data_IF_537411233842
#
_entry.id   IF_537411233842
#
_cell.length_a   1.000
_cell.length_b   1.000
_cell.length_c   1.000
_cell.angle_alpha   90.00
_cell.angle_beta   90.00
_cell.angle_gamma   90.00
#
_symmetry.space_group_name_H-M   'P 1'
#
loop_
_entity.id
_entity.type
_entity.pdbx_description
1 polymer ?
#
# COMPACT_ATOMS: atom_id res chain seq x y z
N UNK A 1 4.13 -79.70 79.60
CA UNK A 1 4.85 -78.62 79.55
C UNK A 1 4.72 -78.56 78.07
N UNK A 2 3.29 -78.15 77.71
CA UNK A 2 3.36 -78.22 76.60
C UNK A 2 3.65 -77.29 75.44
N UNK A 3 4.43 -77.49 74.35
CA UNK A 3 5.18 -77.03 73.10
C UNK A 3 4.35 -75.60 72.76
N UNK A 4 5.15 -74.29 72.51
CA UNK A 4 5.49 -73.77 70.94
C UNK A 4 4.17 -73.25 71.00
N UNK A 5 3.80 -71.46 71.65
CA UNK A 5 3.64 -70.36 70.72
C UNK A 5 4.45 -69.87 69.81
N UNK A 6 3.75 -69.72 68.83
CA UNK A 6 4.15 -68.62 67.92
C UNK A 6 4.06 -68.67 66.67
N UNK A 7 3.39 -68.68 65.56
CA UNK A 7 2.69 -68.56 64.22
C UNK A 7 3.34 -66.71 64.19
N UNK A 8 3.91 -66.89 62.69
CA UNK A 8 4.30 -65.70 62.00
C UNK A 8 5.05 -65.54 61.44
N UNK A 9 5.16 -66.57 60.08
CA UNK A 9 5.76 -66.26 58.95
C UNK A 9 4.84 -65.21 58.44
N UNK A 10 5.20 -64.02 58.19
CA UNK A 10 4.80 -62.83 57.54
C UNK A 10 5.60 -62.07 57.23
N UNK A 11 6.37 -62.33 55.86
CA UNK A 11 7.41 -61.69 54.99
C UNK A 11 6.80 -60.34 54.71
N UNK A 12 6.60 -59.31 55.28
CA UNK A 12 5.74 -58.05 55.13
C UNK A 12 6.85 -57.51 53.55
N UNK A 13 6.91 -58.21 52.27
CA UNK A 13 7.97 -57.28 51.41
C UNK A 13 7.29 -55.73 51.53
N UNK A 14 7.51 -54.86 52.17
CA UNK A 14 7.66 -54.01 52.11
C UNK A 14 7.40 -52.61 50.06
N UNK A 15 6.42 -52.69 49.95
CA UNK A 15 5.99 -52.17 48.28
C UNK A 15 7.07 -51.27 48.56
N UNK A 16 7.84 -51.25 47.26
CA UNK A 16 8.97 -50.84 46.41
C UNK A 16 8.71 -49.13 46.62
N UNK A 17 9.49 -48.10 47.11
CA UNK A 17 9.04 -46.63 47.06
C UNK A 17 8.57 -46.00 45.96
N UNK A 18 8.84 -46.62 44.52
CA UNK A 18 7.87 -46.19 43.27
C UNK A 18 6.51 -46.42 43.24
N UNK A 19 5.72 -47.60 43.97
CA UNK A 19 4.20 -47.61 44.09
C UNK A 19 3.53 -46.98 45.17
N UNK A 20 4.31 -46.43 46.11
CA UNK A 20 4.10 -45.91 47.37
C UNK A 20 3.05 -44.41 46.30
N UNK A 21 4.19 -44.25 45.39
CA UNK A 21 4.52 -42.75 44.97
C UNK A 21 3.23 -42.63 43.54
N UNK A 22 2.91 -44.27 42.97
CA UNK A 22 1.95 -44.29 41.90
C UNK A 22 0.84 -44.08 42.61
N UNK A 23 0.36 -44.07 43.52
CA UNK A 23 -0.76 -44.73 44.38
C UNK A 23 -1.29 -43.14 45.01
N UNK A 24 -0.18 -42.48 45.14
CA UNK A 24 -0.42 -41.33 45.83
C UNK A 24 -0.55 -40.06 44.91
N UNK A 25 0.02 -40.39 43.36
CA UNK A 25 0.09 -39.30 42.19
C UNK A 25 -1.73 -38.83 41.90
N UNK A 26 -1.78 -37.53 41.70
CA UNK A 26 -2.74 -37.56 40.78
C UNK A 26 -2.77 -38.54 39.17
N UNK A 27 -1.87 -38.57 39.11
CA UNK A 27 -1.87 -38.84 37.35
C UNK A 27 -2.84 -40.33 37.61
N UNK A 28 -3.86 -39.95 36.57
CA UNK A 28 -4.54 -41.01 36.10
C UNK A 28 -4.17 -42.15 35.58
N UNK A 29 -4.25 -43.38 35.85
CA UNK A 29 -3.90 -44.68 35.45
C UNK A 29 -2.35 -44.83 35.56
N UNK A 30 -1.74 -44.36 36.44
CA UNK A 30 -0.08 -44.62 37.06
C UNK A 30 -0.51 -45.60 37.80
N UNK A 31 -1.32 -45.57 38.97
CA UNK A 31 -1.79 -46.85 39.82
C UNK A 31 -2.51 -47.64 39.28
N UNK A 32 -2.60 -48.18 38.68
CA UNK A 32 -3.08 -49.25 37.60
C UNK A 32 -1.84 -49.83 37.00
N UNK A 33 -0.83 -49.07 36.58
CA UNK A 33 0.48 -49.37 36.05
C UNK A 33 1.16 -50.42 36.84
N UNK A 34 1.47 -49.93 38.15
CA UNK A 34 2.34 -49.99 39.29
C UNK A 34 1.27 -51.04 40.26
N UNK A 35 0.42 -52.07 39.94
CA UNK A 35 0.28 -52.95 41.00
C UNK A 35 0.84 -54.14 41.07
N UNK A 36 0.81 -53.98 42.59
CA UNK A 36 1.44 -55.57 43.20
C UNK A 36 0.85 -56.79 42.74
N UNK A 37 -0.20 -57.40 41.67
CA UNK A 37 -0.54 -58.50 40.86
C UNK A 37 0.18 -59.02 39.53
N UNK A 38 0.38 -60.12 39.92
CA UNK A 38 1.09 -61.06 38.53
C UNK A 38 0.48 -60.89 36.92
N UNK A 39 -0.41 -60.26 36.77
CA UNK A 39 -0.94 -60.33 35.58
C UNK A 39 -0.76 -59.20 35.38
N UNK A 40 0.01 -59.76 33.41
CA UNK A 40 1.04 -59.17 33.06
C UNK A 40 0.22 -57.76 31.70
N UNK A 41 -0.93 -59.28 31.25
CA UNK A 41 -1.99 -58.49 30.33
C UNK A 41 -2.56 -57.40 31.08
N UNK A 42 -3.02 -57.64 31.63
CA UNK A 42 -3.67 -55.69 32.47
C UNK A 42 -2.98 -54.74 32.73
N UNK A 43 -1.68 -55.07 32.92
CA UNK A 43 -0.68 -54.17 33.42
C UNK A 43 -0.34 -53.41 31.71
N UNK A 44 0.23 -54.34 31.05
CA UNK A 44 0.15 -53.88 29.70
C UNK A 44 -0.88 -53.03 28.78
N UNK A 45 -2.51 -53.54 29.28
CA UNK A 45 -3.15 -53.09 28.66
C UNK A 45 -3.56 -51.39 28.89
N UNK A 46 -3.49 -51.24 30.48
CA UNK A 46 -3.14 -50.23 31.52
C UNK A 46 -1.99 -49.11 30.91
N UNK A 47 -0.71 -49.88 30.29
CA UNK A 47 0.36 -48.77 29.97
C UNK A 47 -0.01 -48.16 28.72
N UNK A 48 -0.58 -49.11 27.47
CA UNK A 48 -0.99 -48.63 26.21
C UNK A 48 -2.01 -47.73 26.26
N UNK A 49 -2.77 -47.95 27.56
CA UNK A 49 -4.23 -46.96 27.16
C UNK A 49 -3.49 -45.56 27.94
N UNK A 50 -2.78 -45.44 28.90
CA UNK A 50 -2.11 -44.68 29.29
C UNK A 50 -0.88 -43.71 28.18
N UNK A 51 0.05 -44.78 27.24
CA UNK A 51 0.56 -44.13 26.63
C UNK A 51 0.15 -43.46 25.48
N UNK A 52 -1.17 -44.55 24.90
CA UNK A 52 -2.11 -43.65 24.00
C UNK A 52 -2.34 -42.41 24.40
N UNK A 53 -3.49 -41.98 25.82
CA UNK A 53 -4.16 -40.83 26.20
C UNK A 53 -2.90 -39.95 26.55
N UNK A 54 -1.19 -40.07 26.62
CA UNK A 54 -0.36 -39.02 26.74
C UNK A 54 0.03 -38.65 25.51
N UNK A 55 0.20 -39.35 24.33
CA UNK A 55 0.55 -39.52 22.93
C UNK A 55 -0.94 -38.36 22.27
N UNK A 56 -1.95 -38.62 22.46
CA UNK A 56 -2.82 -37.80 21.89
C UNK A 56 -3.11 -36.57 22.69
N UNK A 57 -2.69 -36.38 23.93
CA UNK A 57 -2.79 -35.16 24.55
C UNK A 57 -1.35 -34.28 23.79
N UNK A 58 -0.40 -34.69 24.28
CA UNK A 58 0.96 -34.07 23.44
C UNK A 58 0.62 -33.79 21.74
N UNK A 59 -0.16 -34.43 21.23
CA UNK A 59 -0.12 -34.50 19.34
C UNK A 59 -1.15 -33.06 19.75
N UNK A 60 -2.37 -33.08 20.54
CA UNK A 60 -3.55 -32.26 20.33
C UNK A 60 -2.69 -31.26 20.55
N UNK A 61 -1.66 -30.90 21.96
CA UNK A 61 -1.09 -29.71 22.41
C UNK A 61 -0.61 -29.28 21.63
N UNK A 62 0.66 -29.65 20.74
CA UNK A 62 1.33 -29.12 19.73
C UNK A 62 0.27 -28.65 18.78
N UNK A 63 -0.26 -29.38 18.23
CA UNK A 63 -1.28 -28.82 17.11
C UNK A 63 -2.13 -27.60 17.36
N UNK A 64 -2.51 -27.05 18.27
CA UNK A 64 -3.11 -25.97 18.86
C UNK A 64 -1.95 -25.00 19.46
N UNK A 65 -1.04 -25.08 20.06
CA UNK A 65 0.49 -24.26 19.67
C UNK A 65 0.46 -23.55 18.82
N UNK A 66 0.69 -24.56 17.24
CA UNK A 66 1.10 -24.05 16.15
C UNK A 66 -0.10 -23.46 15.87
N UNK A 67 -1.16 -23.55 16.25
CA UNK A 67 -2.30 -22.90 15.70
C UNK A 67 -2.70 -21.17 16.69
N UNK A 68 -2.03 -21.51 17.75
CA UNK A 68 -2.03 -19.97 18.37
C UNK A 68 -0.66 -18.94 17.88
N UNK A 69 0.76 -19.56 17.54
CA UNK A 69 1.55 -19.38 16.93
C UNK A 69 1.50 -18.63 15.67
N UNK A 70 0.06 -19.46 14.87
CA UNK A 70 0.09 -18.62 13.57
C UNK A 70 -0.65 -17.16 13.45
N UNK A 71 -1.23 -16.68 14.74
CA UNK A 71 -1.83 -15.86 15.20
C UNK A 71 -3.12 -15.48 14.01
N UNK A 72 -4.31 -16.51 14.35
CA UNK A 72 -5.26 -16.61 13.09
C UNK A 72 -6.24 -15.60 13.87
N UNK A 73 -6.74 -14.48 12.92
CA UNK A 73 -7.61 -13.45 13.34
C UNK A 73 -9.44 -13.58 12.96
N UNK A 74 -10.25 -13.35 13.53
CA UNK A 74 -11.51 -13.43 12.51
C UNK A 74 -12.18 -11.96 13.07
N UNK A 75 -12.68 -11.36 11.94
CA UNK A 75 -13.13 -10.46 11.19
C UNK A 75 -14.78 -10.34 11.93
N UNK A 76 -15.44 -9.43 12.74
CA UNK A 76 -17.24 -9.49 12.84
C UNK A 76 -16.95 -7.83 12.12
N UNK A 77 -17.91 -8.33 11.45
CA UNK A 77 -18.70 -7.15 10.53
C UNK A 77 -20.04 -6.44 11.95
N UNK A 78 -20.16 -5.47 11.86
CA UNK A 78 -21.04 -4.91 12.57
C UNK A 78 -21.98 -3.41 11.93
N UNK A 79 -23.04 -3.43 11.53
CA UNK A 79 -23.94 -2.08 10.91
C UNK A 79 -24.43 -0.99 12.43
N UNK A 80 -23.85 -0.01 12.75
CA UNK A 80 -24.45 0.43 13.49
C UNK A 80 -24.89 1.80 13.19
N UNK A 81 -26.20 2.17 13.27
CA UNK A 81 -26.60 3.52 12.55
C UNK A 81 -26.40 5.13 13.68
N UNK A 82 -25.48 5.76 13.29
CA UNK A 82 -25.06 6.62 14.13
C UNK A 82 -25.98 7.78 13.94
N UNK A 83 -26.60 8.86 14.71
CA UNK A 83 -26.99 10.07 14.63
C UNK A 83 -26.47 11.24 13.91
N UNK A 84 -24.93 10.95 14.21
CA UNK A 84 -23.93 12.06 13.74
C UNK A 84 -22.94 11.14 13.34
N UNK A 85 -22.41 11.79 11.79
CA UNK A 85 -21.02 10.95 11.16
C UNK A 85 -20.55 12.40 10.50
N UNK A 86 -18.96 12.12 10.93
CA UNK A 86 -18.05 12.84 10.14
C UNK A 86 -18.05 13.01 8.80
N UNK A 87 -18.32 13.79 7.99
CA UNK A 87 -18.54 13.86 6.86
C UNK A 87 -17.07 13.68 5.97
N UNK A 88 -17.25 13.15 5.15
CA UNK A 88 -15.68 12.30 4.94
C UNK A 88 -14.33 13.17 3.49
N UNK A 89 -13.45 13.40 3.88
CA UNK A 89 -12.51 15.07 2.83
C UNK A 89 -13.18 14.18 1.20
N UNK A 90 -13.78 15.16 0.73
CA UNK A 90 -13.86 14.84 -0.90
C UNK A 90 -12.77 15.67 -1.64
N UNK A 91 -12.26 14.60 -2.30
CA UNK A 91 -10.98 15.06 -3.30
C UNK A 91 -11.73 14.82 -4.89
N UNK A 92 -11.50 16.21 -5.46
CA UNK A 92 -11.43 16.00 -6.64
C UNK A 92 -11.01 16.67 -7.96
N UNK A 93 -10.46 16.32 -9.49
CA UNK A 93 -9.46 17.11 -10.19
C UNK A 93 -10.35 17.32 -11.21
N UNK A 94 -10.03 18.09 -12.14
CA UNK A 94 -10.02 18.27 -13.39
C UNK A 94 -9.40 16.86 -14.43
N UNK A 95 -10.16 16.78 -14.90
CA UNK A 95 -9.42 15.62 -15.97
C UNK A 95 -8.36 16.04 -16.93
N UNK A 96 -8.99 17.54 -17.43
CA UNK A 96 -7.88 18.48 -17.71
C UNK A 96 -6.81 18.99 -16.80
N UNK A 97 -5.30 18.48 -17.36
CA UNK A 97 -4.45 18.75 -16.10
C UNK A 97 -3.84 20.09 -16.23
N UNK A 98 -3.98 21.04 -17.29
CA UNK A 98 -4.01 22.29 -17.49
C UNK A 98 -4.79 23.27 -18.40
N UNK A 99 -4.83 24.67 -18.05
CA UNK A 99 -5.70 25.51 -19.40
C UNK A 99 -4.72 25.97 -20.21
N UNK A 100 -4.94 25.52 -21.30
CA UNK A 100 -4.30 26.00 -22.43
C UNK A 100 -3.83 27.67 -22.30
N UNK A 101 -5.09 28.14 -22.29
CA UNK A 101 -4.94 29.54 -21.86
C UNK A 101 -3.34 30.39 -21.49
N UNK A 102 -3.42 29.00 -20.51
CA UNK A 102 -2.08 30.14 -19.60
C UNK A 102 -1.16 29.51 -19.86
N UNK A 103 -0.71 28.14 -20.80
CA UNK A 103 0.19 28.04 -21.25
C UNK A 103 0.69 28.98 -21.97
N UNK A 104 2.36 29.10 -21.79
CA UNK A 104 3.70 29.94 -22.00
C UNK A 104 4.21 29.41 -22.85
N UNK A 105 5.21 30.06 -24.30
CA UNK A 105 6.28 29.79 -24.72
C UNK A 105 6.97 28.82 -24.25
N UNK A 106 7.48 29.29 -23.18
CA UNK A 106 8.81 28.81 -22.22
C UNK A 106 8.25 27.08 -21.34
N UNK A 107 6.97 27.27 -21.06
CA UNK A 107 6.15 25.77 -20.69
C UNK A 107 6.33 24.92 -21.88
N UNK A 108 6.33 25.21 -23.03
CA UNK A 108 5.98 24.77 -24.31
C UNK A 108 7.62 23.95 -24.33
N UNK A 109 8.63 24.96 -24.27
CA UNK A 109 10.02 24.76 -24.73
C UNK A 109 10.52 23.65 -23.83
N UNK A 110 10.20 23.37 -22.24
CA UNK A 110 10.56 22.71 -21.22
C UNK A 110 9.68 21.17 -21.27
N UNK A 111 8.45 21.44 -21.79
CA UNK A 111 7.54 20.49 -20.77
C UNK A 111 6.71 19.86 -22.29
N UNK A 112 6.21 20.99 -23.63
CA UNK A 112 5.58 20.19 -24.37
C UNK A 112 6.13 18.71 -24.97
N UNK A 113 7.01 18.46 -25.02
CA UNK A 113 7.00 16.92 -25.08
C UNK A 113 6.35 16.58 -23.85
N UNK A 114 6.40 16.33 -22.79
CA UNK A 114 5.63 15.78 -21.72
C UNK A 114 4.32 15.98 -21.78
N UNK A 115 3.98 16.72 -22.63
CA UNK A 115 2.47 17.30 -22.30
C UNK A 115 2.00 16.50 -23.62
N UNK A 116 2.68 16.20 -24.41
CA UNK A 116 2.26 15.02 -25.90
C UNK A 116 2.22 16.15 -26.81
N UNK A 117 2.71 17.74 -26.65
CA UNK A 117 1.86 18.26 -27.68
C UNK A 117 3.10 18.62 -28.88
N UNK A 118 3.94 18.63 -28.67
CA UNK A 118 5.57 18.71 -29.51
C UNK A 118 6.36 17.43 -29.46
N UNK A 119 6.83 17.33 -30.65
CA UNK A 119 8.21 16.29 -30.97
C UNK A 119 9.36 16.82 -31.15
N UNK A 120 10.16 16.27 -30.24
CA UNK A 120 11.87 16.56 -30.85
C UNK A 120 11.89 15.89 -32.26
N UNK A 121 12.32 16.52 -33.37
CA UNK A 121 13.20 16.18 -33.90
C UNK A 121 14.83 16.72 -34.31
N UNK A 122 15.88 15.72 -34.31
CA UNK A 122 16.88 16.31 -34.80
C UNK A 122 17.25 16.13 -36.43
N UNK A 123 17.36 17.53 -36.87
CA UNK A 123 17.88 17.00 -38.04
C UNK A 123 18.92 17.23 -38.05
N UNK A 124 19.61 16.64 -38.65
CA UNK A 124 21.65 16.33 -39.04
C UNK A 124 21.72 17.70 -39.86
N UNK A 125 22.33 18.54 -39.24
CA UNK A 125 22.62 19.38 -40.46
C UNK A 125 23.96 18.84 -41.05
N UNK A 126 23.37 18.65 -42.65
CA UNK A 126 24.55 18.34 -43.94
C UNK A 126 25.23 19.31 -43.97
N UNK A 127 26.01 19.62 -43.22
CA UNK A 127 27.38 20.10 -43.87
C UNK A 127 27.66 19.86 -45.18
N UNK A 128 27.30 21.05 -45.83
CA UNK A 128 27.75 20.64 -47.50
C UNK A 128 29.08 20.00 -47.46
N UNK A 129 29.32 18.82 -48.01
CA UNK A 129 30.49 18.57 -48.19
C UNK A 129 31.35 19.72 -49.67
N UNK A 130 31.69 20.75 -48.88
CA UNK A 130 32.97 21.46 -49.48
C UNK A 130 33.48 21.24 -49.47
N UNK A 131 34.51 20.62 -50.13
CA UNK A 131 36.33 20.62 -50.26
C UNK A 131 36.83 21.76 -49.25
N UNK A 132 37.42 20.62 -48.59
CA UNK A 132 38.47 21.67 -47.63
C UNK A 132 39.72 20.57 -47.15
N UNK A 133 40.74 21.28 -47.99
CA UNK A 133 41.92 20.25 -47.79
C UNK A 133 42.17 19.72 -46.73
N UNK A 134 42.89 18.65 -46.06
CA UNK A 134 43.44 17.73 -44.98
C UNK A 134 43.61 18.83 -44.27
N UNK A 135 42.84 18.34 -42.70
CA UNK A 135 43.39 18.44 -41.41
C UNK A 135 41.94 18.11 -40.29
N UNK A 136 41.79 17.20 -40.22
CA UNK A 136 41.28 17.13 -39.01
C UNK A 136 40.98 15.55 -39.20
N UNK A 137 40.31 14.27 -38.56
CA UNK A 137 39.50 12.99 -38.22
C UNK A 137 38.14 13.88 -38.22
N UNK A 138 37.59 12.95 -38.63
CA UNK A 138 35.82 13.31 -38.47
C UNK A 138 35.51 12.97 -37.00
N UNK A 139 34.89 13.61 -36.20
CA UNK A 139 34.42 13.91 -34.73
C UNK A 139 32.90 13.47 -34.90
N UNK A 140 32.90 11.90 -35.21
CA UNK A 140 31.85 10.82 -35.18
C UNK A 140 30.32 11.25 -34.45
N UNK A 141 30.19 12.69 -34.07
CA UNK A 141 28.52 12.99 -33.57
C UNK A 141 28.43 14.39 -34.23
N UNK A 142 27.66 14.27 -35.27
CA UNK A 142 27.06 15.27 -36.24
C UNK A 142 25.94 16.30 -34.83
N UNK A 143 26.21 17.75 -34.75
CA UNK A 143 25.47 18.05 -33.96
C UNK A 143 24.23 18.59 -34.69
N UNK A 144 23.06 17.93 -34.02
CA UNK A 144 21.97 17.93 -33.78
C UNK A 144 21.52 19.24 -34.01
N UNK A 145 20.65 19.67 -34.74
CA UNK A 145 19.97 20.98 -34.55
C UNK A 145 18.45 20.53 -34.37
N UNK A 146 17.57 20.73 -32.98
CA UNK A 146 16.37 20.17 -32.56
C UNK A 146 15.64 21.24 -32.79
N UNK A 147 14.95 20.63 -33.70
CA UNK A 147 13.56 21.44 -34.16
C UNK A 147 12.52 20.97 -33.42
N UNK A 148 10.83 21.65 -33.34
CA UNK A 148 10.36 20.68 -32.75
C UNK A 148 9.26 21.46 -33.48
N UNK A 149 7.89 19.93 -33.75
CA UNK A 149 6.88 20.12 -34.52
C UNK A 149 5.76 19.82 -33.55
N UNK A 150 4.40 20.49 -33.92
CA UNK A 150 3.30 20.11 -32.98
C UNK A 150 2.54 18.28 -33.77
N UNK A 151 2.41 17.69 -32.74
CA UNK A 151 1.42 16.48 -32.85
C UNK A 151 0.38 16.81 -33.22
N UNK A 152 -0.59 15.67 -33.93
CA UNK A 152 -1.83 15.38 -34.62
C UNK A 152 -2.21 16.67 -35.33
N UNK A 153 -1.76 17.04 -35.96
CA UNK A 153 -2.03 18.54 -35.98
C UNK A 153 -3.52 18.64 -37.03
N UNK A 154 -4.11 17.66 -37.69
CA UNK A 154 -5.66 17.55 -38.25
C UNK A 154 -6.59 17.05 -37.17
N UNK A 155 -6.24 16.92 -35.69
CA UNK A 155 -7.45 16.65 -34.68
C UNK A 155 -7.18 18.03 -34.08
N UNK A 156 -6.79 18.69 -34.23
CA UNK A 156 -6.43 20.46 -33.70
C UNK A 156 -7.62 21.50 -34.48
N UNK A 157 -8.40 22.01 -33.25
CA UNK A 157 -9.11 23.21 -34.31
C UNK A 157 -8.16 24.30 -34.60
N UNK A 158 -8.46 24.60 -36.19
CA UNK A 158 -7.50 25.97 -36.72
C UNK A 158 -7.29 27.08 -35.57
N UNK A 159 -8.30 27.35 -35.09
CA UNK A 159 -7.95 28.77 -33.99
C UNK A 159 -6.47 28.21 -32.65
N UNK A 160 -7.12 27.27 -31.96
CA UNK A 160 -6.12 26.45 -31.38
C UNK A 160 -5.00 25.84 -32.21
N UNK A 161 -4.70 25.54 -33.11
CA UNK A 161 -4.13 25.91 -33.93
C UNK A 161 -2.78 26.53 -34.31
N UNK A 162 -2.97 27.38 -34.84
CA UNK A 162 -2.86 29.20 -35.03
C UNK A 162 -2.09 29.33 -33.23
N UNK A 163 -2.99 29.36 -32.43
CA UNK A 163 -2.14 29.96 -30.94
C UNK A 163 -1.25 28.93 -30.51
N UNK A 164 -0.95 27.73 -30.75
CA UNK A 164 -0.11 26.68 -30.50
C UNK A 164 1.04 26.95 -31.63
N UNK A 165 0.86 27.27 -32.93
CA UNK A 165 2.08 27.96 -33.59
C UNK A 165 2.86 29.25 -33.74
N UNK A 166 1.81 30.11 -32.80
CA UNK A 166 2.59 31.75 -31.65
C UNK A 166 3.43 30.79 -31.22
N UNK A 167 2.83 29.94 -29.74
CA UNK A 167 3.48 29.36 -28.78
C UNK A 167 4.41 28.46 -29.02
N UNK A 168 4.59 28.07 -29.69
CA UNK A 168 5.72 27.15 -30.77
C UNK A 168 6.81 27.52 -31.18
N UNK A 169 6.42 28.56 -31.47
CA UNK A 169 7.43 29.50 -32.88
C UNK A 169 8.68 29.57 -31.46
N UNK A 170 9.91 29.35 -31.52
CA UNK A 170 11.44 29.03 -31.23
C UNK A 170 12.44 29.51 -31.96
N UNK A 171 12.12 30.30 -32.89
CA UNK A 171 12.88 30.90 -33.19
C UNK A 171 13.74 32.44 -32.67
N UNK A 172 14.90 32.40 -32.39
CA UNK A 172 15.41 33.89 -31.23
C UNK A 172 14.93 33.39 -30.09
N UNK A 173 14.43 32.63 -29.60
CA UNK A 173 13.97 32.74 -28.32
C UNK A 173 14.92 32.23 -26.91
N UNK A 174 14.52 33.02 -25.63
CA UNK A 174 15.85 32.76 -24.88
C UNK A 174 15.07 31.63 -23.73
N UNK A 175 14.91 30.90 -23.14
CA UNK A 175 14.75 29.76 -22.41
C UNK A 175 14.79 30.86 -21.05
N UNK A 176 13.61 30.76 -20.24
CA UNK A 176 14.05 31.14 -18.52
C UNK A 176 13.75 29.78 -17.85
N UNK A 177 14.18 29.80 -16.41
CA UNK A 177 14.56 28.87 -15.49
C UNK A 177 12.65 28.76 -15.65
N UNK A 178 12.74 26.97 -15.00
CA UNK A 178 11.33 25.96 -14.80
C UNK A 178 11.17 25.66 -14.35
N UNK A 179 10.13 25.39 -13.44
CA UNK A 179 10.08 24.77 -12.64
C UNK A 179 8.39 24.37 -12.40
N UNK A 180 8.48 22.70 -12.74
CA UNK A 180 7.05 21.66 -12.81
C UNK A 180 5.63 22.27 -11.66
N UNK A 181 6.15 22.57 -10.34
CA UNK A 181 5.15 23.05 -9.44
C UNK A 181 4.74 24.54 -9.48
N UNK A 182 5.31 25.15 -10.37
CA UNK A 182 5.26 26.53 -10.69
C UNK A 182 4.20 26.65 -11.76
N UNK A 183 4.70 25.52 -13.02
CA UNK A 183 4.06 25.15 -13.78
C UNK A 183 2.65 24.97 -13.67
N UNK A 184 2.54 23.50 -13.17
CA UNK A 184 1.00 22.97 -12.55
C UNK A 184 0.44 24.39 -11.49
N UNK A 185 1.28 24.90 -10.81
CA UNK A 185 0.10 25.56 -9.71
C UNK A 185 -0.34 27.08 -10.55
N UNK A 186 0.38 27.39 -11.46
CA UNK A 186 -0.58 28.22 -12.09
C UNK A 186 -1.40 27.42 -13.59
N UNK A 187 -0.63 27.01 -14.52
CA UNK A 187 -1.86 26.28 -15.28
C UNK A 187 -3.09 25.84 -14.82
N UNK A 188 -2.79 25.00 -13.64
CA UNK A 188 -3.93 24.39 -13.29
C UNK A 188 -5.16 24.62 -13.15
N UNK A 189 -6.18 24.27 -13.08
CA UNK A 189 -7.95 24.53 -12.85
C UNK A 189 -8.12 24.99 -11.46
N UNK A 190 -8.32 26.69 -12.04
CA UNK A 190 -8.43 27.23 -10.30
C UNK A 190 -9.70 27.21 -10.16
N UNK A 191 -10.55 26.38 -8.32
CA UNK A 191 -11.58 26.35 -8.32
C UNK A 191 -12.46 27.66 -8.14
N UNK A 192 -11.88 28.77 -8.40
CA UNK A 192 -13.15 29.71 -8.66
C UNK A 192 -13.67 29.76 -9.72
N UNK A 193 -13.48 29.47 -10.83
CA UNK A 193 -13.56 29.25 -12.07
C UNK A 193 -14.59 28.20 -12.49
N UNK A 194 -14.58 27.08 -11.44
CA UNK A 194 -15.04 26.00 -11.77
C UNK A 194 -16.25 25.58 -10.79
N UNK A 195 -16.10 26.12 -10.06
CA UNK A 195 -17.74 26.53 -8.85
C UNK A 195 -18.73 27.10 -9.20
N UNK A 196 -19.36 26.55 -10.08
CA UNK A 196 -20.84 27.51 -9.92
C UNK A 196 -21.61 27.78 -8.57
N UNK A 197 -21.75 26.56 -7.37
CA UNK A 197 -22.55 26.94 -7.04
C UNK A 197 -22.06 25.43 -5.62
N UNK A 198 -22.32 25.88 -4.47
CA UNK A 198 -21.46 24.79 -3.24
C UNK A 198 -22.63 25.41 -2.08
N UNK A 199 -23.25 23.97 -1.91
CA UNK A 199 -23.70 23.82 -0.31
C UNK A 199 -23.14 22.64 0.36
N UNK A 200 -23.34 22.68 1.88
CA UNK A 200 -23.74 21.77 2.43
C UNK A 200 -24.45 21.39 3.66
N UNK A 201 -25.18 20.74 3.82
CA UNK A 201 -26.61 20.27 4.74
C UNK A 201 -27.18 22.04 4.85
N UNK A 202 -27.54 22.87 3.47
CA UNK A 202 -28.36 23.69 3.44
C UNK A 202 -27.28 24.95 3.41
N UNK A 203 -26.38 24.99 4.16
CA UNK A 203 -25.70 26.43 3.93
C UNK A 203 -24.20 26.26 2.82
N UNK A 204 -24.15 27.41 2.48
CA UNK A 204 -23.47 27.85 0.99
C UNK A 204 -21.72 27.70 1.05
N UNK A 205 -21.20 26.86 0.53
CA UNK A 205 -19.75 27.56 0.62
C UNK A 205 -19.02 27.52 -0.55
N UNK A 206 -17.65 28.27 0.17
CA UNK A 206 -16.96 28.99 -1.27
C UNK A 206 -15.71 28.15 -2.01
N UNK A 207 -14.74 28.83 -2.69
CA UNK A 207 -13.55 28.31 -2.94
C UNK A 207 -12.75 28.10 -1.66
N UNK A 208 -12.54 29.30 -0.90
CA UNK A 208 -11.46 29.19 0.31
C UNK A 208 -12.23 27.41 1.49
N UNK A 209 -13.30 27.16 1.16
CA UNK A 209 -13.33 26.06 2.44
C UNK A 209 -13.04 24.66 1.11
N UNK A 210 -11.93 24.95 0.11
CA UNK A 210 -11.15 23.80 -0.46
C UNK A 210 -9.87 24.26 -0.46
N UNK A 211 -9.27 23.17 -0.48
CA UNK A 211 -7.43 23.32 -0.81
C UNK A 211 -6.57 22.12 -1.91
N UNK A 212 -6.08 23.33 -2.27
CA UNK A 212 -5.33 22.47 -3.43
C UNK A 212 -4.36 21.60 -2.71
N UNK A 213 -4.46 20.48 -3.59
CA UNK A 213 -3.64 19.40 -3.55
C UNK A 213 -2.59 18.41 -4.61
N UNK A 214 -1.68 18.55 -4.16
CA UNK A 214 -0.97 17.60 -5.80
C UNK A 214 -0.93 16.25 -5.55
N UNK A 215 -1.32 15.70 -5.97
CA UNK A 215 -1.58 14.07 -6.15
C UNK A 215 -0.55 13.26 -8.03
N UNK A 216 0.07 12.37 -7.48
CA UNK A 216 0.71 12.11 -8.07
C UNK A 216 -0.44 10.95 -8.61
N UNK A 217 -0.58 11.11 -10.35
CA UNK A 217 -1.19 10.36 -10.81
C UNK A 217 -0.55 9.09 -11.84
N UNK A 218 -0.81 8.12 -11.16
CA UNK A 218 -0.08 7.11 -11.68
C UNK A 218 -0.46 6.15 -13.31
N UNK A 219 -1.71 6.88 -13.75
CA UNK A 219 -2.54 6.55 -14.45
C UNK A 219 -2.09 6.51 -16.11
N UNK A 220 -1.01 7.25 -16.39
CA UNK A 220 -0.02 6.76 -17.65
C UNK A 220 1.32 6.83 -17.13
N UNK A 221 2.32 6.05 -18.17
CA UNK A 221 4.01 5.87 -17.95
C UNK A 221 4.43 7.35 -18.11
N UNK A 222 3.60 8.35 -18.09
CA UNK A 222 3.84 9.96 -17.23
C UNK A 222 3.97 10.40 -15.73
N UNK A 223 4.65 10.42 -14.95
CA UNK A 223 4.33 11.05 -13.78
C UNK A 223 3.87 12.47 -13.84
N UNK A 224 2.31 12.50 -14.62
CA UNK A 224 1.78 13.55 -14.08
C UNK A 224 1.53 13.85 -12.76
N UNK A 225 2.01 15.11 -12.30
CA UNK A 225 1.08 15.52 -10.87
C UNK A 225 -0.49 16.47 -11.74
N UNK A 226 -1.17 16.25 -10.76
CA UNK A 226 -2.72 16.86 -11.02
C UNK A 226 -2.76 17.95 -9.72
N UNK A 227 -3.10 19.22 -9.89
CA UNK A 227 -3.78 19.66 -8.66
C UNK A 227 -5.51 19.58 -8.56
N UNK A 228 -5.59 18.50 -7.80
CA UNK A 228 -6.52 18.14 -7.05
C UNK A 228 -7.17 18.86 -5.87
N UNK A 229 -8.56 19.20 -5.53
CA UNK A 229 -9.11 20.21 -4.40
C UNK A 229 -9.73 19.17 -3.41
N UNK A 230 -9.32 19.47 -2.00
CA UNK A 230 -9.50 18.50 -0.81
C UNK A 230 -10.93 19.74 -0.71
N UNK A 231 -11.64 19.22 -0.05
CA UNK A 231 -12.62 19.83 1.16
C UNK A 231 -11.83 20.05 2.25
N UNK A 232 -11.23 21.06 2.72
CA UNK A 232 -10.98 21.21 3.94
C UNK A 232 -12.01 20.85 4.73
N UNK A 233 -11.49 20.23 6.36
CA UNK A 233 -12.36 19.70 7.20
C UNK A 233 -13.33 21.14 7.68
N UNK A 234 -14.59 20.52 7.21
CA UNK A 234 -15.76 20.99 7.84
C UNK A 234 -16.01 21.07 9.50
N UNK A 235 -15.27 20.57 9.83
CA UNK A 235 -14.91 20.80 11.60
C UNK A 235 -14.91 22.36 12.04
N UNK A 236 -14.73 23.19 11.41
CA UNK A 236 -15.58 24.60 11.58
C UNK A 236 -16.47 24.68 11.54
N UNK A 237 -16.97 25.38 13.10
CA UNK A 237 -18.26 25.47 12.94
C UNK A 237 -19.61 24.52 13.27
N UNK A 238 -19.43 23.69 14.19
CA UNK A 238 -20.88 22.99 14.88
C UNK A 238 -20.75 22.99 16.00
N UNK A 239 -19.80 24.02 16.82
CA UNK A 239 -20.21 23.73 18.75
C UNK A 239 -20.86 25.01 19.22
N UNK A 240 -22.65 25.30 18.18
CA UNK A 240 -23.37 25.78 18.38
C UNK A 240 -24.89 24.84 18.55
N UNK A 241 -24.94 23.66 18.15
CA UNK A 241 -26.16 22.68 18.17
C UNK A 241 -25.44 21.72 19.91
N UNK A 242 -25.90 22.09 20.78
CA UNK A 242 -26.34 21.98 22.47
C UNK A 242 -27.46 22.98 23.21
#
# INVERSE_FOLDING_TARGET
MDLKVESEEMDCKKPPAIEVFAHNSTLHGISHIFTYERVCVKRCLWVVFFLGSLTLLLFVCVDRIHFYLEYPHVTKLDEISTPMMVFPAVTFCNLNFFRFSHVTRNDLYHAGELLALLNQRCVKRVTKCGFAHNTAPPSQYGACQWTYEIRDTHLVEDSVLEALKDKADFHNFKPRPFNMREFYDRTGHDIKDMLLACHFRGAECSADDFQVVSYPRALDQLSRQSLCLCTKDTQKNNSNYY
#
